data_IF_777506280428
#
_entry.id   IF_777506280428
#
_cell.length_a   1.000
_cell.length_b   1.000
_cell.length_c   1.000
_cell.angle_alpha   90.00
_cell.angle_beta   90.00
_cell.angle_gamma   90.00
#
_symmetry.space_group_name_H-M   'P 1'
#
loop_
_entity.id
_entity.type
_entity.pdbx_description
1 polymer ?
#
# COMPACT_ATOMS: atom_id res chain seq x y z
N UNK A 1 10.27 -9.03 -4.05
CA UNK A 1 9.90 -8.41 -3.27
C UNK A 1 11.14 -7.36 -2.72
N UNK A 2 11.33 -5.92 -2.69
CA UNK A 2 12.39 -5.40 -2.63
C UNK A 2 12.09 -5.27 -1.31
N UNK A 3 12.86 -4.96 -0.05
CA UNK A 3 12.92 -4.53 1.32
C UNK A 3 11.76 -3.63 2.02
N UNK A 4 12.08 -2.37 0.96
CA UNK A 4 11.53 -0.74 0.71
C UNK A 4 9.83 -1.51 0.57
N UNK A 5 9.40 -2.33 -0.29
CA UNK A 5 8.17 -2.66 -0.15
C UNK A 5 7.46 -3.06 0.64
N UNK A 6 8.16 -4.54 1.07
CA UNK A 6 7.48 -5.08 2.96
C UNK A 6 7.50 -3.82 3.51
N UNK A 7 8.43 -3.33 3.70
CA UNK A 7 8.14 -2.06 5.04
C UNK A 7 6.96 -1.13 4.62
N UNK A 8 6.95 -1.06 3.72
CA UNK A 8 5.56 -0.21 2.95
C UNK A 8 3.83 -0.65 3.42
N UNK A 9 4.00 -2.40 2.84
CA UNK A 9 3.34 -3.02 2.84
C UNK A 9 2.94 -3.30 4.12
N UNK A 10 3.81 -3.50 5.19
CA UNK A 10 3.64 -3.78 6.71
C UNK A 10 2.77 -2.46 7.41
N UNK A 11 3.51 -0.93 7.37
CA UNK A 11 3.06 0.07 7.54
C UNK A 11 1.36 -0.24 7.22
N UNK A 12 0.78 -0.14 6.32
CA UNK A 12 -0.16 -0.40 5.39
C UNK A 12 -1.00 -1.17 6.42
N UNK A 13 -0.72 -2.52 6.18
CA UNK A 13 -1.41 -3.50 7.39
C UNK A 13 -1.26 -3.17 9.13
N UNK A 14 -0.57 -2.08 9.42
CA UNK A 14 -0.45 -1.88 10.27
C UNK A 14 -1.75 -1.00 10.72
N UNK A 15 -1.77 0.08 10.12
CA UNK A 15 -2.52 1.69 9.91
C UNK A 15 -4.35 0.42 9.82
N UNK A 16 -3.93 -0.48 8.83
CA UNK A 16 -5.91 -1.22 8.54
C UNK A 16 -6.33 -1.84 10.00
N UNK A 17 -5.51 -2.53 10.94
CA UNK A 17 -5.65 -3.00 12.03
C UNK A 17 -6.06 -2.02 13.19
N UNK A 18 -5.41 -0.63 13.31
CA UNK A 18 -5.34 0.26 14.32
C UNK A 18 -6.77 0.94 13.83
N UNK A 19 -7.23 1.05 12.55
CA UNK A 19 -8.48 2.25 11.76
C UNK A 19 -9.45 0.96 12.34
N UNK A 20 -9.49 -0.49 12.22
CA UNK A 20 -9.98 -1.21 12.52
C UNK A 20 -10.38 -1.52 14.07
N UNK A 21 -9.44 -2.04 15.27
CA UNK A 21 -9.68 -1.45 16.75
C UNK A 21 -10.43 -0.33 16.70
N UNK A 22 -10.05 1.20 16.38
CA UNK A 22 -10.63 2.39 16.35
C UNK A 22 -12.17 2.09 16.27
N UNK A 23 -12.91 1.21 15.19
CA UNK A 23 -14.33 0.93 15.05
C UNK A 23 -14.74 -0.06 15.89
N UNK A 24 -14.01 -0.85 16.22
CA UNK A 24 -14.44 -1.94 17.36
C UNK A 24 -14.72 -1.53 18.84
N UNK A 25 -14.14 -0.39 18.95
CA UNK A 25 -13.97 0.25 20.51
C UNK A 25 -14.58 1.52 20.86
N UNK A 26 -14.67 2.62 19.59
CA UNK A 26 -14.93 4.05 19.66
C UNK A 26 -16.02 4.17 18.94
N UNK A 27 -17.41 3.69 19.75
CA UNK A 27 -18.97 3.96 19.13
C UNK A 27 -18.78 5.04 18.22
N UNK A 28 -19.12 4.96 16.97
CA UNK A 28 -19.40 5.78 15.61
C UNK A 28 -19.45 7.48 15.82
N UNK A 29 -19.01 8.04 17.00
CA UNK A 29 -18.74 9.65 16.69
C UNK A 29 -17.52 9.88 16.07
N UNK A 30 -16.78 9.19 15.67
CA UNK A 30 -15.32 9.31 14.68
C UNK A 30 -15.74 8.41 13.58
N UNK A 31 -16.61 8.02 12.66
CA UNK A 31 -17.01 7.52 11.44
C UNK A 31 -16.76 8.18 10.31
N UNK A 32 -16.93 9.54 10.50
CA UNK A 32 -16.87 10.47 9.47
C UNK A 32 -15.20 10.32 9.56
N UNK A 33 -14.44 11.03 10.10
CA UNK A 33 -12.81 10.88 10.34
C UNK A 33 -12.66 9.30 10.07
N UNK A 34 -13.09 7.91 10.10
CA UNK A 34 -13.14 6.94 9.66
C UNK A 34 -12.68 6.67 7.90
N UNK A 35 -13.95 7.55 7.32
CA UNK A 35 -14.15 7.59 5.74
C UNK A 35 -12.72 7.32 5.27
N UNK A 36 -12.22 8.95 5.63
CA UNK A 36 -10.85 10.10 5.62
C UNK A 36 -9.67 9.14 5.56
N UNK A 37 -9.38 8.70 6.69
CA UNK A 37 -8.19 7.87 7.15
C UNK A 37 -8.40 6.34 6.48
N UNK A 38 -9.71 5.25 5.92
CA UNK A 38 -9.72 4.76 5.21
C UNK A 38 -9.02 5.00 3.30
N UNK A 39 -9.71 5.93 3.29
CA UNK A 39 -9.39 6.47 1.37
C UNK A 39 -7.84 7.05 1.71
N UNK A 40 -7.15 7.48 2.73
CA UNK A 40 -5.76 7.85 2.82
C UNK A 40 -5.08 6.50 3.04
N UNK A 41 -5.47 5.33 3.47
CA UNK A 41 -4.86 4.25 3.70
C UNK A 41 -4.87 3.31 2.30
N UNK A 42 -6.07 3.30 1.73
CA UNK A 42 -6.16 2.85 0.27
C UNK A 42 -4.86 3.40 -1.00
N UNK A 43 -5.14 4.87 -1.05
CA UNK A 43 -4.00 5.73 -1.48
C UNK A 43 -2.75 5.06 -1.35
N UNK A 44 -2.24 5.28 -0.20
CA UNK A 44 -1.01 4.56 -0.13
C UNK A 44 -0.29 3.51 -0.41
N UNK A 45 -1.77 1.99 -0.01
CA UNK A 45 -1.30 1.37 -0.78
C UNK A 45 -1.32 1.23 -2.31
N UNK A 46 -1.82 2.02 -3.23
CA UNK A 46 -2.21 2.12 -4.60
C UNK A 46 -0.91 2.63 -4.87
N UNK A 47 -0.02 3.71 -4.41
CA UNK A 47 0.81 4.03 -4.43
C UNK A 47 1.94 3.13 -4.87
N UNK A 48 1.71 2.17 -3.20
CA UNK A 48 2.82 1.00 -3.27
C UNK A 48 2.48 0.03 -4.53
N UNK A 49 1.66 -0.28 -4.78
CA UNK A 49 1.25 -0.93 -5.77
C UNK A 49 1.78 -0.80 -7.15
N UNK A 50 1.75 0.61 -7.63
CA UNK A 50 2.45 1.27 -8.64
C UNK A 50 3.78 1.48 -8.01
N UNK A 51 4.34 1.73 -7.44
CA UNK A 51 5.81 1.64 -7.34
C UNK A 51 6.50 0.25 -7.58
N UNK A 52 5.67 -1.18 -7.29
CA UNK A 52 6.20 -2.22 -7.42
C UNK A 52 5.88 -2.67 -8.72
N UNK A 53 4.68 -2.38 -9.76
CA UNK A 53 4.39 -2.53 -10.77
C UNK A 53 5.57 -2.06 -11.98
N UNK A 54 5.82 -0.94 -11.42
CA UNK A 54 7.01 -0.27 -12.28
C UNK A 54 8.45 -0.80 -11.74
N UNK A 55 8.34 -1.45 -10.94
CA UNK A 55 10.07 -1.77 -10.73
C UNK A 55 9.92 -2.86 -11.34
N UNK A 56 8.66 -3.51 -11.60
CA UNK A 56 8.62 -5.23 -11.99
C UNK A 56 8.51 -5.01 -13.53
N UNK A 57 7.91 -3.96 -14.04
CA UNK A 57 8.18 -3.21 -15.95
C UNK A 57 9.81 -3.09 -15.98
N UNK A 58 10.16 -2.47 -15.25
CA UNK A 58 12.38 -2.46 -15.26
C UNK A 58 12.98 -3.55 -15.69
N UNK A 59 11.85 -4.24 -14.54
CA UNK A 59 13.27 -5.87 -15.20
C UNK A 59 12.92 -6.37 -15.95
N UNK A 60 11.63 -6.36 -17.05
CA UNK A 60 11.29 -6.89 -18.32
C UNK A 60 11.76 -6.30 -19.15
N UNK A 61 12.59 -5.45 -19.22
CA UNK A 61 13.04 -4.36 -20.17
C UNK A 61 14.29 -4.06 -20.53
N UNK A 62 14.91 -4.71 -19.90
CA UNK A 62 16.47 -5.72 -19.94
C UNK A 62 17.01 -7.25 -20.14
N UNK A 63 15.75 -7.56 -20.65
CA UNK A 63 15.91 -8.86 -21.48
C UNK A 63 16.01 -8.98 -22.96
N UNK A 64 15.94 -6.98 -23.64
CA UNK A 64 16.00 -6.49 -24.75
C UNK A 64 16.81 -7.08 -26.13
N UNK A 65 17.26 -8.53 -26.33
CA UNK A 65 17.94 -8.82 -27.03
C UNK A 65 19.33 -8.44 -28.07
N UNK A 66 20.20 -8.69 -27.47
CA UNK A 66 21.81 -8.80 -28.59
C UNK A 66 21.43 -9.94 -29.38
N UNK A 67 21.56 -9.78 -30.81
CA UNK A 67 21.59 -10.60 -32.39
C UNK A 67 22.99 -9.99 -32.55
N UNK A 68 23.95 -10.54 -32.80
CA UNK A 68 24.85 -10.89 -33.58
C UNK A 68 24.48 -11.25 -35.42
#
# INVERSE_FOLDING_TARGET
MKKAHLKKLEKAANFLREVYDDLENEGSEDLDNFGTRLDEAAAAIEAILEDVEAASKEDDEDEGFEVE
#
